data_IF_516048300930
#
_entry.id   IF_516048300930
#
_cell.length_a   1.000
_cell.length_b   1.000
_cell.length_c   1.000
_cell.angle_alpha   90.00
_cell.angle_beta   90.00
_cell.angle_gamma   90.00
#
_symmetry.space_group_name_H-M   'P 1'
#
loop_
_entity.id
_entity.type
_entity.pdbx_description
1 polymer ?
#
# COMPACT_ATOMS: atom_id res chain seq x y z
N UNK A 1 -3.77 0.85 20.23
CA UNK A 1 -2.84 0.50 19.96
C UNK A 1 -2.01 -0.20 19.06
N UNK A 2 -2.32 -1.52 18.69
CA UNK A 2 -1.72 -2.42 17.57
C UNK A 2 -1.29 -1.05 16.29
N UNK A 3 -2.60 -0.30 15.62
CA UNK A 3 -2.34 0.65 14.73
C UNK A 3 -1.38 1.51 14.99
N UNK A 4 -1.26 1.60 16.20
CA UNK A 4 -0.68 3.11 16.66
C UNK A 4 0.91 2.74 16.30
N UNK A 5 1.46 1.24 16.63
CA UNK A 5 2.32 0.64 16.76
C UNK A 5 3.03 0.63 15.11
N UNK A 6 2.16 -0.29 13.99
CA UNK A 6 1.79 -0.49 12.72
C UNK A 6 2.05 0.71 12.00
N UNK A 7 1.53 2.04 12.26
CA UNK A 7 1.47 3.59 11.74
C UNK A 7 3.17 4.41 12.17
N UNK A 8 3.70 4.21 13.24
CA UNK A 8 4.70 4.47 13.53
C UNK A 8 5.99 3.43 13.19
N UNK A 9 5.61 2.63 12.46
CA UNK A 9 6.86 1.87 11.44
C UNK A 9 6.67 2.29 10.03
N UNK A 10 5.40 2.34 9.50
CA UNK A 10 5.05 3.04 8.29
C UNK A 10 5.70 4.09 7.60
N UNK A 11 5.68 4.74 9.14
CA UNK A 11 6.48 6.62 9.03
C UNK A 11 7.93 6.15 8.56
N UNK A 12 8.62 5.34 9.05
CA UNK A 12 10.06 4.97 8.73
C UNK A 12 10.33 4.84 7.21
N UNK A 13 9.61 4.15 6.23
CA UNK A 13 9.63 4.21 5.01
C UNK A 13 9.28 5.40 4.42
N UNK A 14 8.68 6.56 4.54
CA UNK A 14 9.01 7.74 3.90
C UNK A 14 7.84 7.66 2.64
N UNK A 15 6.57 6.73 2.99
CA UNK A 15 6.07 6.53 1.69
C UNK A 15 6.61 5.87 0.82
N UNK A 16 7.67 5.23 0.69
CA UNK A 16 8.09 4.04 -0.05
C UNK A 16 7.21 2.94 -0.79
N UNK A 17 7.02 2.51 -1.35
CA UNK A 17 6.15 1.37 -1.78
C UNK A 17 6.74 0.26 -2.42
N UNK A 18 7.28 -0.61 -2.00
CA UNK A 18 7.64 -1.63 -2.19
C UNK A 18 6.88 -2.92 -2.07
N UNK A 19 7.18 -4.18 -3.22
CA UNK A 19 6.27 -5.92 -3.06
C UNK A 19 7.31 -6.31 -2.73
N UNK A 20 6.43 -7.43 -1.70
CA UNK A 20 7.68 -8.51 -1.80
C UNK A 20 6.26 -9.67 -2.10
N UNK A 21 7.05 -11.22 -2.19
CA UNK A 21 5.91 -12.40 -2.28
C UNK A 21 6.00 -12.91 -1.04
N UNK A 22 4.42 -12.82 -0.64
CA UNK A 22 3.95 -13.51 0.41
C UNK A 22 4.23 -14.76 0.12
N UNK A 23 4.11 -15.87 0.72
CA UNK A 23 4.03 -17.29 1.47
C UNK A 23 2.72 -17.36 1.41
N UNK A 24 2.25 -18.33 0.94
CA UNK A 24 0.35 -18.65 1.33
C UNK A 24 0.66 -18.98 2.86
N UNK A 25 1.77 -19.64 4.01
CA UNK A 25 1.28 -19.96 5.12
C UNK A 25 1.89 -19.27 6.06
N UNK A 26 2.59 -17.81 5.52
CA UNK A 26 2.81 -17.03 6.52
C UNK A 26 2.24 -16.42 8.11
N UNK A 27 0.72 -16.23 7.77
CA UNK A 27 0.13 -15.88 8.20
C UNK A 27 -0.62 -17.07 9.71
N UNK A 28 -0.80 -18.40 9.75
CA UNK A 28 -0.77 -18.87 10.78
C UNK A 28 0.96 -19.70 11.13
N UNK A 29 1.88 -19.05 10.41
CA UNK A 29 2.94 -19.48 11.08
C UNK A 29 3.13 -18.23 12.08
N UNK A 30 3.26 -16.84 11.51
CA UNK A 30 3.08 -15.48 12.44
C UNK A 30 2.12 -15.63 13.50
N UNK A 31 0.95 -16.64 13.62
CA UNK A 31 -0.04 -16.34 14.88
C UNK A 31 0.38 -17.10 15.84
N UNK A 32 1.06 -18.38 15.34
CA UNK A 32 1.74 -19.78 16.03
C UNK A 32 3.14 -19.24 16.75
N UNK A 33 3.84 -18.44 16.21
CA UNK A 33 5.23 -17.92 16.60
C UNK A 33 4.41 -16.60 17.65
N UNK A 34 3.79 -15.71 17.45
CA UNK A 34 3.26 -14.61 18.26
C UNK A 34 2.73 -15.39 19.86
N UNK A 35 1.79 -16.30 19.55
CA UNK A 35 1.48 -17.29 20.75
C UNK A 35 2.66 -17.97 21.30
N UNK A 36 3.40 -18.27 20.95
CA UNK A 36 4.11 -19.21 21.57
C UNK A 36 5.73 -17.89 22.51
N UNK A 37 5.73 -16.64 21.51
CA UNK A 37 6.52 -15.36 22.37
C UNK A 37 5.56 -14.98 23.32
N UNK A 38 4.30 -14.94 23.37
CA UNK A 38 3.33 -14.59 24.19
C UNK A 38 3.39 -15.23 25.42
N UNK A 39 3.33 -17.15 25.40
CA UNK A 39 3.74 -17.49 26.19
C UNK A 39 4.79 -17.22 27.43
N UNK A 40 5.13 -17.32 26.85
CA UNK A 40 7.31 -17.32 27.37
C UNK A 40 7.57 -15.98 27.66
N UNK A 41 7.01 -15.06 27.23
CA UNK A 41 7.07 -13.46 27.57
C UNK A 41 6.21 -13.31 28.93
N UNK A 42 5.10 -13.82 29.33
CA UNK A 42 4.02 -13.82 30.31
C UNK A 42 4.93 -14.76 31.23
N UNK A 43 6.43 -15.79 31.34
CA UNK A 43 6.43 -16.77 32.17
C UNK A 43 7.76 -15.75 32.34
N UNK A 44 7.98 -15.11 31.85
CA UNK A 44 9.86 -13.98 31.92
C UNK A 44 9.57 -12.82 32.75
N UNK A 45 8.58 -12.34 32.28
CA UNK A 45 8.79 -10.76 32.67
C UNK A 45 7.30 -10.40 33.36
N UNK A 46 6.54 -11.27 34.22
CA UNK A 46 5.29 -10.94 34.85
C UNK A 46 5.93 -10.75 36.44
N UNK A 47 7.43 -11.28 36.87
CA UNK A 47 7.67 -10.41 38.16
C UNK A 47 8.82 -8.85 37.98
N UNK A 48 8.70 -8.03 36.89
CA UNK A 48 9.17 -7.10 36.78
C UNK A 48 8.66 -6.06 36.29
N UNK A 49 7.05 -6.31 36.14
CA UNK A 49 6.38 -5.56 35.87
C UNK A 49 5.94 -4.83 37.45
N UNK A 50 6.03 -3.38 37.74
CA UNK A 50 5.74 -3.05 39.18
C UNK A 50 4.12 -2.64 39.26
N UNK A 51 3.91 -2.66 40.26
CA UNK A 51 2.24 -2.62 40.55
C UNK A 51 2.27 -0.70 40.93
N UNK A 52 3.03 0.18 40.25
CA UNK A 52 3.51 1.67 40.65
C UNK A 52 2.86 2.07 39.32
N UNK A 53 2.16 1.99 38.50
CA UNK A 53 2.26 2.42 37.21
C UNK A 53 1.41 3.60 37.53
N UNK A 54 1.92 4.97 37.01
CA UNK A 54 1.02 6.24 36.45
C UNK A 54 0.60 6.75 34.89
N UNK A 55 0.09 7.79 34.33
CA UNK A 55 -0.14 7.77 33.60
C UNK A 55 0.98 8.29 32.88
N UNK A 56 2.35 9.17 33.51
CA UNK A 56 3.40 9.76 33.17
C UNK A 56 4.20 8.18 33.25
N UNK A 57 4.54 7.19 33.54
CA UNK A 57 5.00 6.12 33.13
C UNK A 57 4.71 5.21 32.37
N UNK A 58 3.60 5.05 32.36
CA UNK A 58 3.21 4.31 31.10
C UNK A 58 3.02 5.43 29.46
N UNK A 59 2.91 6.65 29.84
CA UNK A 59 3.20 7.48 28.15
C UNK A 59 4.56 7.47 27.76
N UNK A 60 5.17 7.72 28.55
CA UNK A 60 6.86 7.15 28.14
C UNK A 60 7.16 5.87 28.02
N UNK A 61 6.88 5.00 28.47
CA UNK A 61 6.63 3.24 27.84
C UNK A 61 6.46 3.36 26.66
N UNK A 62 5.33 3.80 25.90
CA UNK A 62 4.77 3.96 24.45
C UNK A 62 5.63 4.46 23.88
N UNK A 63 5.84 5.69 24.39
CA UNK A 63 7.17 6.79 23.38
C UNK A 63 8.30 5.89 22.88
N UNK A 64 8.81 5.08 24.27
CA UNK A 64 9.60 4.61 24.28
C UNK A 64 10.05 3.61 22.98
N UNK A 65 8.62 2.76 23.36
CA UNK A 65 8.28 1.46 22.20
C UNK A 65 8.04 1.87 21.04
N UNK A 66 7.26 3.33 20.47
CA UNK A 66 7.18 3.63 18.93
C UNK A 66 8.65 3.84 18.72
N UNK A 67 9.14 3.41 17.08
CA UNK A 67 10.15 4.44 16.40
C UNK A 67 10.21 5.39 15.89
N UNK A 68 8.82 6.18 15.60
CA UNK A 68 8.46 7.78 15.85
C UNK A 68 7.15 7.99 16.50
N UNK A 69 7.36 8.61 17.43
CA UNK A 69 6.53 9.82 17.96
C UNK A 69 6.03 11.22 17.52
N UNK A 70 5.07 11.05 17.31
CA UNK A 70 4.44 12.79 16.76
C UNK A 70 3.29 12.94 17.49
N UNK A 71 3.47 14.26 18.44
CA UNK A 71 2.27 14.68 19.38
C UNK A 71 1.31 14.98 19.27
N UNK A 72 1.41 16.00 18.18
CA UNK A 72 0.09 16.05 17.09
C UNK A 72 -0.76 15.00 16.90
N UNK A 73 -0.14 13.85 16.13
CA UNK A 73 -1.13 13.06 15.41
C UNK A 73 -1.64 11.97 16.78
N UNK A 74 -0.81 11.66 17.92
CA UNK A 74 -0.79 10.67 18.99
C UNK A 74 -1.73 11.51 20.51
N UNK A 75 -1.66 12.86 19.97
CA UNK A 75 -2.60 13.29 21.52
C UNK A 75 -4.05 12.80 21.54
N UNK A 76 -4.96 12.30 20.76
CA UNK A 76 -5.91 11.60 20.94
C UNK A 76 -5.84 10.33 22.16
N UNK A 77 -4.80 9.59 21.53
CA UNK A 77 -4.22 8.46 22.68
C UNK A 77 -3.85 9.23 23.62
N UNK A 78 -2.79 10.04 24.12
CA UNK A 78 -2.84 10.89 25.13
C UNK A 78 -3.74 11.08 25.79
N UNK A 79 -4.67 11.49 25.43
CA UNK A 79 -6.07 11.67 26.40
C UNK A 79 -6.97 10.65 26.26
N UNK A 80 -6.71 9.67 25.62
CA UNK A 80 -7.91 8.56 25.84
C UNK A 80 -6.70 7.67 27.12
N UNK A 81 -5.49 7.40 27.27
CA UNK A 81 -4.41 7.10 28.15
C UNK A 81 -4.65 7.17 29.26
N UNK A 82 -4.79 8.66 29.18
CA UNK A 82 -4.74 9.14 30.66
C UNK A 82 -6.10 9.11 31.26
N UNK A 83 -7.31 9.83 30.57
CA UNK A 83 -8.69 9.18 30.63
C UNK A 83 -8.69 7.08 31.36
N UNK A 84 -8.02 6.70 30.85
CA UNK A 84 -7.68 6.05 31.09
C UNK A 84 -7.48 5.39 32.55
N UNK A 85 -6.51 5.73 32.92
CA UNK A 85 -5.37 5.95 34.54
C UNK A 85 -7.04 6.88 35.21
N UNK A 86 -6.96 8.08 35.22
CA UNK A 86 -8.57 8.50 36.11
C UNK A 86 -9.52 7.47 35.66
N UNK A 87 -10.18 7.01 35.11
CA UNK A 87 -11.09 6.29 35.55
C UNK A 87 -10.79 5.17 36.46
N UNK A 88 -9.80 5.33 36.50
CA UNK A 88 -9.34 3.77 37.81
C UNK A 88 -9.74 2.52 37.45
N UNK A 89 -10.63 2.34 35.81
CA UNK A 89 -11.08 1.04 35.71
C UNK A 89 -10.08 0.50 34.44
N UNK A 90 -10.06 -0.70 34.88
CA UNK A 90 -9.25 -2.01 33.71
C UNK A 90 -8.24 -2.21 34.82
N UNK A 91 -7.44 -3.21 34.01
CA UNK A 91 -6.24 -3.44 34.79
C UNK A 91 -4.91 -3.13 34.07
N UNK A 92 -4.39 -2.28 34.30
CA UNK A 92 -2.77 -1.80 33.88
C UNK A 92 -2.50 -2.37 33.28
N UNK A 93 -1.60 -3.28 34.50
CA UNK A 93 -0.72 -4.44 33.74
C UNK A 93 -0.88 -5.38 32.96
N UNK A 94 -2.38 -5.76 32.78
CA UNK A 94 -2.49 -6.51 32.00
C UNK A 94 -2.27 -5.78 30.30
N UNK A 95 -2.33 -4.65 30.29
CA UNK A 95 -2.76 -3.44 28.91
C UNK A 95 -1.30 -3.63 28.53
N UNK A 96 -0.22 -3.21 29.87
CA UNK A 96 0.95 -2.91 29.75
C UNK A 96 1.97 -4.39 28.96
N UNK A 97 1.50 -5.36 29.71
CA UNK A 97 1.67 -6.54 29.69
C UNK A 97 1.48 -6.81 27.73
N UNK A 98 0.39 -7.31 27.53
CA UNK A 98 -0.17 -6.59 26.01
C UNK A 98 0.79 -6.26 24.98
N UNK A 99 0.52 -4.82 25.12
CA UNK A 99 1.55 -3.97 24.48
C UNK A 99 2.72 -4.07 24.35
N UNK A 100 3.73 -4.11 25.45
CA UNK A 100 5.07 -4.39 25.55
C UNK A 100 5.06 -5.92 24.97
N UNK A 101 4.97 -7.00 25.51
CA UNK A 101 4.67 -8.41 24.30
C UNK A 101 4.57 -8.05 23.24
N UNK A 102 4.06 -7.47 22.77
CA UNK A 102 3.43 -7.20 21.15
C UNK A 102 4.63 -6.34 20.41
N UNK A 103 4.92 -5.10 21.32
CA UNK A 103 5.88 -4.70 20.74
C UNK A 103 7.37 -5.23 20.34
N UNK A 104 7.63 -6.23 21.41
CA UNK A 104 8.81 -7.06 21.21
C UNK A 104 8.71 -7.42 20.31
N UNK A 105 7.95 -8.15 19.81
CA UNK A 105 7.65 -9.41 19.15
C UNK A 105 7.82 -8.70 17.60
N UNK A 106 6.76 -7.52 17.61
CA UNK A 106 7.19 -7.21 16.45
C UNK A 106 8.97 -6.47 16.04
N UNK A 107 9.01 -6.12 16.78
CA UNK A 107 10.85 -5.18 16.66
C UNK A 107 11.69 -6.80 16.54
N UNK A 108 11.58 -7.91 17.14
CA UNK A 108 12.20 -9.19 17.06
C UNK A 108 11.60 -9.34 15.62
N UNK A 109 10.39 -9.54 15.18
CA UNK A 109 10.37 -9.75 13.86
C UNK A 109 10.83 -8.85 12.96
N UNK A 110 10.49 -7.45 12.76
CA UNK A 110 11.02 -6.40 11.70
C UNK A 110 12.54 -6.80 11.79
N UNK A 111 13.53 -6.73 12.73
CA UNK A 111 14.60 -7.42 12.54
C UNK A 111 15.31 -8.74 12.10
N UNK A 112 13.92 -9.50 12.25
CA UNK A 112 14.16 -11.01 11.55
C UNK A 112 14.24 -10.81 9.66
N UNK A 113 13.18 -10.33 9.58
CA UNK A 113 12.86 -10.26 8.44
C UNK A 113 12.28 -8.90 7.49
N UNK A 114 13.77 -8.30 7.79
CA UNK A 114 13.93 -6.92 7.21
C UNK A 114 13.22 -6.42 5.83
N UNK A 115 13.35 -7.80 5.01
CA UNK A 115 12.95 -7.67 3.42
C UNK A 115 11.01 -7.04 2.86
N UNK A 116 10.48 -7.23 4.72
CA UNK A 116 8.96 -7.48 4.26
C UNK A 116 8.52 -6.09 4.61
N UNK A 117 9.58 -5.59 5.66
CA UNK A 117 9.08 -3.87 6.04
C UNK A 117 9.94 -2.92 5.98
N UNK A 118 11.20 -2.50 5.34
CA UNK A 118 12.07 -1.90 4.97
C UNK A 118 12.41 -1.84 3.72
N UNK A 119 12.35 -1.01 2.81
CA UNK A 119 12.25 -0.80 1.14
C UNK A 119 14.10 -1.40 0.84
N UNK A 120 14.18 -1.41 0.02
CA UNK A 120 15.96 -2.34 -0.72
C UNK A 120 16.32 -0.67 -0.22
N UNK A 121 17.27 -0.98 0.44
CA UNK A 121 18.37 0.20 0.59
C UNK A 121 20.08 -0.59 0.47
N UNK A 122 20.83 0.25 -0.51
CA UNK A 122 22.06 -0.46 -0.83
C UNK A 122 22.66 -0.83 -0.11
N UNK A 123 23.26 0.14 1.22
CA UNK A 123 23.69 -0.04 2.40
C UNK A 123 23.45 -1.08 3.54
N UNK A 124 22.08 -0.93 3.70
CA UNK A 124 21.77 -1.01 5.18
C UNK A 124 20.69 -2.55 4.85
N UNK A 125 20.13 -2.73 3.63
CA UNK A 125 19.26 -3.84 3.57
C UNK A 125 19.17 -3.77 1.78
N UNK A 126 20.46 -4.45 1.12
CA UNK A 126 20.88 -5.03 -0.40
C UNK A 126 20.15 -6.31 -0.28
N UNK A 127 19.45 -7.20 0.12
CA UNK A 127 19.09 -8.46 -0.08
C UNK A 127 17.78 -8.46 -0.57
N UNK A 128 17.01 -7.01 -0.15
CA UNK A 128 15.77 -6.55 -0.34
C UNK A 128 15.54 -7.24 -1.60
N UNK A 129 14.23 -7.84 -2.07
CA UNK A 129 13.66 -8.22 -3.41
C UNK A 129 13.78 -7.08 -3.77
N UNK A 130 14.14 -6.47 -5.11
CA UNK A 130 13.13 -5.34 -5.98
C UNK A 130 12.51 -6.44 -6.78
N UNK A 131 10.60 -6.07 -6.71
CA UNK A 131 9.25 -6.52 -7.17
C UNK A 131 9.05 -5.19 -8.18
N UNK A 132 8.59 -5.81 -9.15
CA UNK A 132 7.65 -5.87 -10.19
C UNK A 132 6.71 -6.44 -10.29
N UNK A 133 5.50 -6.12 -10.98
CA UNK A 133 3.69 -6.15 -10.39
C UNK A 133 3.94 -6.85 -12.07
N UNK A 134 3.29 -7.60 -12.18
CA UNK A 134 2.82 -8.28 -13.93
C UNK A 134 1.63 -8.54 -13.77
N UNK A 135 0.47 -7.27 -13.89
CA UNK A 135 -0.94 -7.43 -14.29
C UNK A 135 -1.53 -8.22 -15.53
N UNK A 136 -2.36 -8.98 -14.87
CA UNK A 136 -2.95 -10.03 -15.88
C UNK A 136 -4.75 -9.08 -15.91
N UNK A 137 -5.00 -9.02 -16.99
CA UNK A 137 -6.39 -8.61 -17.01
C UNK A 137 -7.43 -8.96 -18.89
N UNK A 138 -8.03 -9.71 -18.47
CA UNK A 138 -8.53 -10.65 -20.37
C UNK A 138 -7.18 -11.53 -20.69
N UNK A 139 -6.27 -11.81 -20.32
CA UNK A 139 -5.55 -12.99 -20.81
C UNK A 139 -3.96 -12.65 -21.21
N UNK A 140 -4.12 -10.88 -21.09
CA UNK A 140 -2.89 -9.68 -21.17
C UNK A 140 -2.36 -9.61 -19.77
N UNK A 141 -0.76 -10.07 -20.30
CA UNK A 141 0.12 -10.08 -19.27
C UNK A 141 1.03 -8.01 -19.22
N UNK A 142 0.90 -7.38 -18.18
CA UNK A 142 1.62 -6.04 -18.38
C UNK A 142 2.09 -5.73 -17.25
N UNK A 143 3.17 -4.96 -17.16
CA UNK A 143 3.56 -4.21 -16.16
C UNK A 143 3.56 -2.84 -16.38
N UNK A 144 3.52 -1.66 -14.69
CA UNK A 144 3.52 -0.19 -15.29
C UNK A 144 5.04 0.27 -15.19
N UNK A 145 4.96 0.86 -16.49
CA UNK A 145 6.43 1.67 -16.59
C UNK A 145 6.94 2.26 -15.33
N UNK A 146 6.77 2.79 -14.67
CA UNK A 146 7.24 3.54 -13.73
C UNK A 146 8.02 2.66 -12.76
N UNK A 147 7.17 1.04 -12.34
CA UNK A 147 7.81 0.42 -11.38
C UNK A 147 9.08 -0.29 -12.24
N UNK A 148 8.83 -0.72 -13.65
CA UNK A 148 10.06 -1.61 -14.17
C UNK A 148 11.17 -0.43 -14.44
N UNK A 149 11.08 0.88 -14.77
CA UNK A 149 12.01 1.74 -15.18
C UNK A 149 12.75 1.73 -13.76
N UNK A 150 11.88 2.06 -11.90
CA UNK A 150 12.25 2.08 -11.25
C UNK A 150 13.51 0.98 -10.86
N UNK A 151 12.57 -0.33 -10.88
CA UNK A 151 13.27 -1.25 -10.88
C UNK A 151 14.63 -1.52 -11.41
N UNK A 152 14.65 -1.36 -12.92
CA UNK A 152 15.60 -1.29 -13.70
C UNK A 152 16.86 0.02 -13.28
N UNK A 153 16.89 0.80 -12.74
CA UNK A 153 17.83 2.45 -12.08
C UNK A 153 18.17 1.79 -10.79
N UNK A 154 17.35 0.66 -10.14
CA UNK A 154 18.31 0.51 -8.88
C UNK A 154 19.27 -0.53 -9.31
N UNK A 155 18.55 -1.70 -10.02
CA UNK A 155 19.79 -3.24 -10.43
C UNK A 155 20.63 -2.37 -11.54
N UNK A 156 20.74 -1.22 -11.66
CA UNK A 156 21.53 -0.58 -13.30
C UNK A 156 21.86 0.03 -12.80
N UNK A 157 22.88 1.22 -12.12
CA UNK A 157 22.75 2.10 -11.60
C UNK A 157 23.98 2.97 -12.39
N UNK A 158 24.75 2.41 -12.97
CA UNK A 158 25.94 2.82 -13.90
C UNK A 158 25.11 2.99 -15.31
N UNK A 159 23.86 2.24 -15.54
CA UNK A 159 23.63 2.30 -17.21
C UNK A 159 22.71 3.15 -17.18
N UNK A 160 22.20 4.24 -18.29
CA UNK A 160 21.27 5.08 -18.82
C UNK A 160 20.18 4.90 -17.65
N UNK A 161 19.76 5.92 -17.19
CA UNK A 161 18.45 6.16 -16.63
C UNK A 161 17.24 6.12 -17.70
N UNK A 162 16.52 5.05 -16.90
CA UNK A 162 15.08 4.75 -17.48
C UNK A 162 13.86 6.19 -17.25
N UNK A 163 13.23 6.59 -18.23
CA UNK A 163 12.56 7.79 -17.79
C UNK A 163 10.84 7.35 -18.03
N UNK A 164 10.32 7.28 -16.97
CA UNK A 164 8.19 7.48 -17.24
C UNK A 164 7.83 8.26 -17.26
N UNK A 165 7.55 9.62 -18.56
CA UNK A 165 6.58 10.38 -18.50
C UNK A 165 5.20 9.99 -18.32
N UNK A 166 4.50 10.52 -16.79
CA UNK A 166 3.25 10.35 -16.47
C UNK A 166 2.72 11.36 -17.14
N UNK A 167 1.57 11.07 -17.81
CA UNK A 167 1.10 12.13 -18.75
C UNK A 167 -0.58 12.76 -17.85
N UNK A 168 -0.39 13.67 -17.06
CA UNK A 168 -1.99 13.70 -16.87
C UNK A 168 -2.63 12.65 -15.90
N UNK A 169 -2.26 11.63 -15.28
CA UNK A 169 -3.08 11.17 -14.52
C UNK A 169 -3.03 9.54 -14.93
N UNK A 170 -2.20 9.70 -16.09
CA UNK A 170 -2.31 8.27 -16.78
C UNK A 170 -1.33 8.15 -16.70
N UNK A 171 -0.84 6.68 -15.90
CA UNK A 171 0.15 5.61 -15.65
C UNK A 171 0.11 4.47 -16.84
N UNK A 172 1.50 4.31 -17.00
CA UNK A 172 1.92 3.93 -18.66
C UNK A 172 2.19 2.80 -18.69
N UNK A 173 2.08 1.38 -19.62
CA UNK A 173 2.22 0.15 -18.99
C UNK A 173 2.95 -0.15 -20.47
N UNK A 174 3.76 -1.31 -20.06
CA UNK A 174 4.22 -2.06 -21.32
C UNK A 174 3.78 -3.65 -20.90
N UNK A 175 3.59 -4.48 -22.42
CA UNK A 175 3.26 -5.49 -22.62
C UNK A 175 4.75 -6.48 -21.71
N UNK A 176 4.19 -7.48 -20.96
CA UNK A 176 5.52 -8.58 -19.84
C UNK A 176 6.03 -8.92 -21.24
N UNK A 177 6.04 -9.64 -22.30
CA UNK A 177 6.61 -10.00 -23.56
C UNK A 177 7.66 -9.03 -24.07
N UNK A 178 7.09 -7.85 -24.28
CA UNK A 178 8.04 -6.94 -24.73
C UNK A 178 9.16 -6.41 -23.76
N UNK A 179 8.59 -6.13 -22.26
CA UNK A 179 9.66 -6.28 -21.02
C UNK A 179 11.18 -7.33 -21.15
N UNK A 180 10.39 -8.44 -21.49
CA UNK A 180 11.19 -9.83 -21.72
C UNK A 180 12.43 -9.65 -23.03
N UNK A 181 11.67 -8.91 -23.92
CA UNK A 181 12.57 -8.79 -24.95
C UNK A 181 13.25 -7.82 -25.53
N UNK A 182 12.93 -6.70 -24.40
CA UNK A 182 13.88 -5.49 -25.17
C UNK A 182 14.98 -5.19 -23.26
N UNK A 183 14.38 -5.94 -22.35
CA UNK A 183 15.32 -5.34 -21.31
C UNK A 183 15.79 -7.03 -20.62
N UNK A 184 15.63 -8.13 -21.38
CA UNK A 184 16.24 -9.41 -20.63
C UNK A 184 17.61 -9.62 -20.34
N UNK A 185 18.75 -8.25 -20.40
CA UNK A 185 20.03 -8.23 -19.90
C UNK A 185 19.97 -7.47 -18.68
N UNK A 186 19.07 -6.24 -18.09
CA UNK A 186 18.84 -6.11 -17.22
C UNK A 186 17.82 -6.06 -15.98
N UNK A 187 16.74 -7.36 -16.54
CA UNK A 187 15.80 -7.93 -15.62
C UNK A 187 16.19 -9.16 -14.72
N UNK A 188 16.77 -9.75 -14.61
CA UNK A 188 17.80 -10.98 -13.97
C UNK A 188 17.55 -11.31 -13.02
N UNK A 189 17.74 -10.04 -12.08
CA UNK A 189 17.46 -9.70 -10.59
C UNK A 189 16.39 -8.89 -9.83
N UNK A 190 15.26 -9.05 -10.74
CA UNK A 190 14.22 -8.31 -10.77
C UNK A 190 13.42 -9.50 -10.23
N UNK A 191 12.25 -9.60 -9.95
CA UNK A 191 11.36 -10.63 -9.32
C UNK A 191 10.10 -10.18 -9.90
N UNK A 192 8.98 -10.68 -10.65
CA UNK A 192 8.07 -10.54 -11.34
C UNK A 192 6.70 -11.31 -10.30
N UNK A 193 5.97 -10.76 -9.48
CA UNK A 193 4.76 -11.31 -9.21
C UNK A 193 3.64 -10.78 -9.71
N UNK A 194 2.93 -11.96 -10.15
CA UNK A 194 1.65 -12.14 -11.09
C UNK A 194 0.56 -11.13 -9.64
N UNK A 195 -0.21 -10.32 -10.26
CA UNK A 195 -1.24 -9.57 -9.70
C UNK A 195 -2.42 -9.46 -10.60
N UNK A 196 -3.13 -10.34 -10.59
CA UNK A 196 -4.34 -10.29 -10.85
C UNK A 196 -5.46 -9.21 -11.24
N UNK A 197 -5.67 -8.17 -12.00
CA UNK A 197 -6.39 -7.00 -11.58
C UNK A 197 -8.23 -7.98 -10.92
N UNK A 198 -8.32 -7.40 -9.96
CA UNK A 198 -9.28 -7.64 -8.89
C UNK A 198 -10.27 -6.97 -9.69
N UNK A 199 -11.84 -6.86 -9.21
CA UNK A 199 -13.60 -6.33 -9.87
C UNK A 199 -14.25 -6.25 -8.98
N UNK A 200 -15.06 -5.45 -8.55
CA UNK A 200 -16.32 -6.23 -7.87
C UNK A 200 -17.09 -5.99 -9.02
N UNK A 201 -18.58 -6.27 -8.98
CA UNK A 201 -19.77 -6.66 -10.23
C UNK A 201 -19.95 -5.18 -9.88
N UNK A 202 -19.81 -3.76 -9.52
CA UNK A 202 -20.07 -2.47 -9.45
C UNK A 202 -18.91 -1.34 -9.63
N UNK A 203 -17.64 -2.04 -9.31
CA UNK A 203 -16.89 -0.97 -9.06
C UNK A 203 -15.71 -1.72 -9.28
N UNK A 204 -14.31 -0.72 -9.82
CA UNK A 204 -13.30 -1.35 -9.61
C UNK A 204 -12.38 -1.23 -8.37
N UNK A 205 -11.67 -2.41 -8.34
CA UNK A 205 -10.82 -2.43 -6.81
C UNK A 205 -9.36 -1.35 -7.00
N UNK A 206 -9.16 -0.23 -6.45
CA UNK A 206 -8.28 0.45 -6.49
C UNK A 206 -6.66 -0.45 -6.51
N UNK A 207 -6.02 0.04 -7.50
CA UNK A 207 -4.26 -0.29 -7.62
C UNK A 207 -3.50 0.79 -6.68
N UNK A 208 -2.71 0.54 -5.98
CA UNK A 208 -1.98 1.40 -5.13
C UNK A 208 -1.12 1.36 -6.14
N UNK A 209 -0.62 2.75 -6.74
CA UNK A 209 0.49 3.10 -7.35
C UNK A 209 2.12 3.27 -6.78
N UNK A 210 3.21 2.99 -7.18
CA UNK A 210 4.30 3.07 -6.56
C UNK A 210 4.68 4.50 -5.96
N UNK A 211 4.22 5.07 -5.18
CA UNK A 211 3.84 6.13 -4.86
C UNK A 211 3.29 6.96 -3.77
N UNK A 212 2.32 5.52 -3.81
CA UNK A 212 1.44 5.41 -2.85
C UNK A 212 0.04 5.63 -2.72
N UNK A 213 -0.12 6.47 -3.92
CA UNK A 213 -1.57 6.83 -4.61
C UNK A 213 -2.31 5.67 -5.11
N UNK A 214 -3.58 5.79 -5.70
CA UNK A 214 -4.28 4.94 -6.18
C UNK A 214 -4.32 5.25 -8.07
N UNK A 215 -4.79 4.03 -8.40
CA UNK A 215 -5.10 3.77 -9.85
C UNK A 215 -6.22 2.57 -10.24
N UNK A 216 -6.78 2.86 -11.47
CA UNK A 216 -7.42 1.88 -11.58
C UNK A 216 -7.49 1.82 -13.41
N UNK A 217 -7.71 0.40 -13.50
CA UNK A 217 -7.71 0.70 -15.44
C UNK A 217 -8.41 1.39 -16.04
N UNK A 218 -7.98 1.71 -17.02
CA UNK A 218 -8.42 2.71 -18.05
C UNK A 218 -9.47 2.54 -18.60
N UNK A 219 -10.11 0.59 -18.87
CA UNK A 219 -11.40 0.40 -19.11
C UNK A 219 -11.87 0.12 -18.14
N UNK A 220 -11.52 0.38 -16.86
CA UNK A 220 -12.82 0.17 -15.67
C UNK A 220 -12.81 1.64 -15.20
N UNK A 221 -12.48 2.53 -15.22
CA UNK A 221 -12.93 3.85 -15.71
C UNK A 221 -13.81 3.77 -16.32
N UNK A 222 -13.16 3.65 -17.97
CA UNK A 222 -14.61 3.92 -18.80
C UNK A 222 -16.07 3.31 -18.51
N UNK A 223 -16.03 2.16 -17.56
CA UNK A 223 -17.28 1.48 -17.63
C UNK A 223 -17.79 2.31 -16.06
N UNK A 224 -16.95 2.78 -15.38
CA UNK A 224 -17.46 3.59 -14.09
C UNK A 224 -18.55 4.66 -14.39
N UNK A 225 -18.14 5.74 -15.20
CA UNK A 225 -18.01 6.31 -15.65
C UNK A 225 -19.71 6.65 -16.82
N UNK A 226 -19.91 5.39 -17.65
CA UNK A 226 -21.10 4.90 -18.21
C UNK A 226 -22.03 4.49 -17.66
N UNK A 227 -21.30 3.32 -16.18
CA UNK A 227 -22.35 3.10 -15.35
C UNK A 227 -22.97 4.40 -14.27
N UNK A 228 -22.35 5.36 -14.02
CA UNK A 228 -23.00 6.76 -13.25
C UNK A 228 -23.64 7.50 -14.10
N UNK A 229 -23.33 7.46 -15.46
CA UNK A 229 -24.19 8.14 -16.67
C UNK A 229 -25.77 7.42 -16.78
N UNK A 230 -25.75 5.97 -16.79
CA UNK A 230 -26.95 5.03 -17.15
C UNK A 230 -27.94 5.05 -15.65
N UNK A 231 -27.28 4.60 -14.70
CA UNK A 231 -27.83 4.41 -13.56
C UNK A 231 -28.31 5.61 -12.69
N UNK A 232 -26.97 6.14 -12.26
CA UNK A 232 -27.13 7.51 -11.55
C UNK A 232 -27.70 8.25 -11.85
N UNK A 233 -27.11 9.37 -13.10
CA UNK A 233 -28.00 10.25 -13.59
C UNK A 233 -28.87 9.96 -14.41
N UNK A 234 -28.90 8.75 -14.96
CA UNK A 234 -30.47 8.25 -16.24
C UNK A 234 -30.35 9.37 -17.60
N UNK A 235 -29.27 9.87 -17.62
CA UNK A 235 -28.98 10.73 -18.28
C UNK A 235 -29.85 10.48 -20.62
N UNK A 236 -29.92 9.20 -20.34
CA UNK A 236 -30.46 8.69 -21.64
C UNK A 236 -32.48 8.71 -22.07
N UNK A 237 -32.77 8.80 -20.62
CA UNK A 237 -33.91 8.58 -20.06
C UNK A 237 -34.52 10.84 -20.05
N UNK A 238 -33.55 11.29 -19.68
CA UNK A 238 -33.47 13.00 -19.04
C UNK A 238 -33.27 13.79 -20.46
N UNK A 239 -32.39 13.06 -21.19
CA UNK A 239 -32.09 14.18 -22.67
C UNK A 239 -33.10 13.84 -23.91
N UNK A 240 -33.18 15.22 -24.18
CA UNK A 240 -34.29 15.45 -25.33
C UNK A 240 -33.16 16.03 -26.42
N UNK A 241 -34.64 16.11 -28.11
CA UNK A 241 -33.06 16.58 -28.65
C UNK A 241 -32.43 18.21 -28.69
N UNK A 242 -33.02 18.77 -27.45
CA UNK A 242 -32.64 20.22 -27.74
C UNK A 242 -31.07 19.94 -26.91
N UNK A 243 -30.88 19.13 -25.79
CA UNK A 243 -29.70 18.60 -24.99
C UNK A 243 -28.77 17.29 -25.54
N UNK A 244 -29.13 17.13 -26.71
CA UNK A 244 -28.08 16.12 -27.57
C UNK A 244 -26.63 17.09 -27.30
N UNK A 245 -26.86 17.84 -27.76
CA UNK A 245 -25.46 18.70 -28.06
C UNK A 245 -24.37 18.22 -27.21
N UNK A 246 -24.71 18.40 -25.76
CA UNK A 246 -24.05 18.54 -24.52
C UNK A 246 -23.68 16.92 -24.45
N UNK A 247 -24.22 15.74 -24.80
CA UNK A 247 -24.03 14.88 -24.40
C UNK A 247 -22.77 14.54 -25.54
N UNK A 248 -23.33 14.83 -26.73
CA UNK A 248 -22.22 14.47 -27.95
C UNK A 248 -21.24 15.34 -27.24
N UNK A 249 -21.14 16.69 -26.94
CA UNK A 249 -19.55 17.39 -26.54
C UNK A 249 -18.67 16.43 -25.35
N UNK A 250 -19.08 15.60 -24.24
CA UNK A 250 -18.60 14.91 -23.49
C UNK A 250 -18.55 13.51 -23.86
N UNK A 251 -19.27 12.92 -25.10
CA UNK A 251 -18.14 11.44 -25.27
C UNK A 251 -16.91 12.13 -26.57
N UNK A 252 -17.30 13.56 -27.13
CA UNK A 252 -15.76 13.95 -27.94
C UNK A 252 -14.56 14.18 -26.92
N UNK A 253 -14.56 14.79 -25.69
CA UNK A 253 -14.18 14.66 -24.83
C UNK A 253 -13.37 13.26 -24.44
N UNK A 254 -14.23 12.55 -24.26
CA UNK A 254 -13.63 11.08 -23.65
C UNK A 254 -13.04 10.53 -24.96
N UNK A 255 -13.14 10.63 -26.09
CA UNK A 255 -12.70 10.36 -27.09
C UNK A 255 -11.18 10.69 -26.77
N UNK A 256 -11.14 11.87 -26.78
CA UNK A 256 -9.34 12.64 -26.47
C UNK A 256 -8.65 11.36 -25.50
N UNK A 257 -9.32 11.18 -24.40
CA UNK A 257 -8.42 10.32 -22.83
C UNK A 257 -8.33 9.04 -23.50
N UNK A 258 -9.69 8.10 -24.06
CA UNK A 258 -9.59 7.34 -24.78
C UNK A 258 -9.24 6.96 -26.05
N UNK A 259 -8.75 7.75 -26.51
CA UNK A 259 -8.09 7.35 -27.84
C UNK A 259 -8.23 6.24 -28.17
N UNK A 260 -8.74 5.46 -29.34
CA UNK A 260 -8.79 3.99 -29.47
C UNK A 260 -7.34 3.89 -30.57
N UNK A 261 -6.73 4.99 -31.06
CA UNK A 261 -5.08 4.52 -30.90
C UNK A 261 -4.11 5.11 -29.84
N UNK A 262 -3.92 4.09 -29.51
CA UNK A 262 -3.68 4.29 -27.72
C UNK A 262 -3.37 3.15 -27.83
N UNK A 263 -1.93 2.39 -28.22
CA UNK A 263 -1.92 1.04 -28.71
C UNK A 263 -1.06 -0.03 -27.26
N UNK A 264 -1.05 1.20 -26.29
CA UNK A 264 -1.22 0.34 -24.38
C UNK A 264 -2.25 0.64 -23.65
N UNK A 265 -2.03 -0.29 -22.71
CA UNK A 265 -2.54 -0.27 -21.64
C UNK A 265 -2.46 0.74 -20.67
N UNK A 266 -3.12 1.31 -19.88
CA UNK A 266 -2.89 2.40 -18.75
C UNK A 266 -3.85 2.35 -17.68
N UNK A 267 -3.41 2.72 -17.04
CA UNK A 267 -4.32 2.89 -15.42
C UNK A 267 -4.44 4.83 -15.37
N UNK A 268 -5.37 4.99 -14.90
CA UNK A 268 -6.41 5.98 -14.29
C UNK A 268 -6.17 6.83 -12.81
N UNK A 269 -4.94 7.51 -12.28
CA UNK A 269 -5.14 7.77 -10.87
C UNK A 269 -6.92 8.54 -10.45
N UNK A 270 -6.72 7.67 -9.35
CA UNK A 270 -8.11 8.31 -8.81
C UNK A 270 -8.21 9.82 -8.70
N UNK A 271 -7.34 10.83 -8.24
CA UNK A 271 -7.40 12.13 -8.65
C UNK A 271 -7.89 12.60 -9.68
N UNK A 272 -7.77 11.97 -10.76
CA UNK A 272 -8.53 12.49 -12.26
C UNK A 272 -9.95 11.70 -12.26
N UNK A 273 -10.37 11.13 -11.68
CA UNK A 273 -11.97 10.81 -11.20
C UNK A 273 -12.52 11.48 -10.69
N UNK A 274 -12.08 12.42 -9.75
CA UNK A 274 -12.71 13.43 -8.76
C UNK A 274 -12.81 14.88 -10.07
N UNK A 275 -12.17 15.31 -10.97
CA UNK A 275 -12.49 16.31 -11.98
C UNK A 275 -13.62 16.16 -13.03
#
# INVERSE_FOLDING_TARGET
MQSILLKSHDEKIAGVCEYFKLEKDWLPKLQNEFLQFHQKFLTQESSTIRDDWDFEKALKMFKAVLPVWKEQEYSEFESDLKTFFDSKRGNFKEVSIAFMCFAEYLKGFILATPEMFLPYEKETNPNCPIVVRVFESHGVHFVMKSELFNAINIRNPNSKRLECKENNGKLMTMSYEKVQRKYKDRIGNIEFIKCPIQRTDHKAVPIMTPTGGHCILATDFLFEILNELIFTHRIFQKIGTGNWNVLRRFFLQMTNFFSPHHKSIFFVTLEEQEK
#
